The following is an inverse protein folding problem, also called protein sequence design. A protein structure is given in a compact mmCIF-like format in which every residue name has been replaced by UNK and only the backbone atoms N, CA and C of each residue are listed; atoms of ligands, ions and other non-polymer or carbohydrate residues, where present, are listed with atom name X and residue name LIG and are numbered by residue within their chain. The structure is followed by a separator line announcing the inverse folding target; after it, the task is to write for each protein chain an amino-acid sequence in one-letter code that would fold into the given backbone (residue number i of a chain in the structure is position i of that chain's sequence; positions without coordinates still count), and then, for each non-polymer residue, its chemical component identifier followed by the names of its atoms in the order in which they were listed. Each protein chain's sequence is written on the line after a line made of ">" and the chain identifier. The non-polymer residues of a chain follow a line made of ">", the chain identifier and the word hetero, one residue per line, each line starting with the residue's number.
data_IF_639930709288
#
_entry.id   IF_639930709288
#
_cell.length_a   1.000
_cell.length_b   1.000
_cell.length_c   1.000
_cell.angle_alpha   90.00
_cell.angle_beta   90.00
_cell.angle_gamma   90.00
#
_symmetry.space_group_name_H-M   'P 1'
#
loop_
_entity.id
_entity.type
_entity.pdbx_description
1 polymer ?
#
# COMPACT_ATOMS: atom_id res chain seq x y z
N UNK A 1 -14.51 -9.62 16.24
CA UNK A 1 -13.43 -10.39 15.04
C UNK A 1 -13.95 -9.57 13.43
N UNK A 2 -13.26 -9.04 12.68
CA UNK A 2 -13.56 -9.58 11.24
C UNK A 2 -12.25 -9.53 10.22
N UNK A 3 -12.81 -10.21 9.14
CA UNK A 3 -11.86 -10.92 8.24
C UNK A 3 -11.12 -9.80 7.48
N UNK A 4 -9.47 -9.49 7.90
CA UNK A 4 -9.19 -8.38 6.86
C UNK A 4 -8.28 -8.88 5.81
N UNK A 5 -9.24 -10.40 5.09
CA UNK A 5 -8.91 -10.08 3.43
C UNK A 5 -10.76 -9.72 2.86
N UNK A 6 -11.38 -9.31 3.88
CA UNK A 6 -13.00 -8.74 3.24
C UNK A 6 -13.17 -7.39 3.14
N UNK A 7 -14.29 -6.66 2.82
CA UNK A 7 -14.41 -5.52 2.94
C UNK A 7 -13.06 -4.40 2.41
N UNK A 8 -12.41 -4.98 1.90
CA UNK A 8 -11.32 -4.05 1.65
C UNK A 8 -11.98 -2.77 0.82
N UNK A 9 -11.42 -1.62 1.41
CA UNK A 9 -12.25 -0.33 0.37
C UNK A 9 -11.09 0.33 0.12
N UNK A 10 -11.52 1.01 -1.17
CA UNK A 10 -9.83 1.69 -1.72
C UNK A 10 -9.16 1.36 -2.68
N UNK A 11 -8.54 2.41 -3.49
CA UNK A 11 -7.73 1.96 -4.78
C UNK A 11 -6.07 1.33 -3.84
N UNK A 12 -5.97 -0.18 -4.65
CA UNK A 12 -4.58 -0.60 -3.88
C UNK A 12 -4.37 -0.79 -3.09
N UNK A 13 -5.54 -1.02 -2.16
CA UNK A 13 -5.46 -1.67 -0.73
C UNK A 13 -5.56 -3.36 -1.09
N UNK A 14 -5.11 -4.07 -0.27
CA UNK A 14 -4.80 -5.66 -0.28
C UNK A 14 -5.01 -5.96 1.45
N UNK A 15 -5.67 -4.91 2.31
CA UNK A 15 -5.32 -5.63 3.45
C UNK A 15 -6.74 -4.47 4.63
N UNK A 16 -7.85 -4.75 5.14
CA UNK A 16 -8.81 -4.37 5.78
C UNK A 16 -8.54 -3.74 6.70
N UNK A 17 -8.38 -2.17 6.58
CA UNK A 17 -7.30 -1.67 7.89
C UNK A 17 -7.91 -1.62 9.40
N UNK A 18 -9.32 -1.64 9.05
CA UNK A 18 -10.45 -1.53 10.33
C UNK A 18 -10.40 -3.21 10.98
N UNK A 19 -9.96 -4.00 10.79
CA UNK A 19 -10.07 -5.30 11.21
C UNK A 19 -8.85 -5.43 12.49
N UNK A 20 -8.05 -4.81 12.18
CA UNK A 20 -6.50 -4.25 13.25
C UNK A 20 -7.02 -3.81 14.50
N UNK A 21 -8.10 -3.44 15.13
CA UNK A 21 -8.25 -2.59 16.06
C UNK A 21 -8.65 -3.84 17.64
N UNK A 22 -8.14 -3.23 18.53
CA UNK A 22 -8.67 -4.15 19.77
C UNK A 22 -9.82 -4.66 19.56
N UNK A 23 -9.63 -5.82 20.24
CA UNK A 23 -11.41 -6.54 20.59
C UNK A 23 -11.76 -5.88 22.19
N UNK A 24 -12.89 -6.08 22.25
CA UNK A 24 -13.52 -6.05 23.63
C UNK A 24 -13.18 -6.46 25.20
N UNK A 25 -12.57 -5.67 26.23
CA UNK A 25 -12.34 -6.38 27.50
C UNK A 25 -13.07 -8.07 27.19
N UNK A 26 -12.53 -9.05 27.82
CA UNK A 26 -12.96 -10.06 28.27
C UNK A 26 -13.22 -10.70 26.68
N UNK A 27 -12.81 -10.74 25.70
CA UNK A 27 -13.22 -11.42 24.20
C UNK A 27 -11.15 -12.04 23.62
N UNK A 28 -11.95 -12.88 23.61
CA UNK A 28 -10.43 -13.58 22.73
C UNK A 28 -9.63 -13.12 21.51
N UNK A 29 -8.44 -12.15 21.55
CA UNK A 29 -8.10 -12.57 20.05
C UNK A 29 -8.11 -13.28 18.87
N UNK A 30 -8.16 -13.20 17.50
CA UNK A 30 -8.03 -14.15 16.59
C UNK A 30 -6.51 -14.20 16.53
N UNK A 31 -5.76 -14.81 17.00
CA UNK A 31 -4.83 -15.86 17.04
C UNK A 31 -4.19 -15.64 15.78
N UNK A 32 -5.27 -16.59 14.41
CA UNK A 32 -4.78 -16.75 13.15
C UNK A 32 -5.08 -15.55 11.98
N UNK A 33 -4.47 -15.53 11.88
CA UNK A 33 -4.63 -14.39 10.51
C UNK A 33 -4.46 -15.09 8.51
N UNK A 34 -5.80 -14.96 8.41
CA UNK A 34 -6.01 -15.37 7.16
C UNK A 34 -4.78 -15.67 6.04
N UNK A 35 -5.06 -15.86 4.94
CA UNK A 35 -4.50 -15.69 3.72
C UNK A 35 -4.60 -14.27 3.22
N UNK A 36 -3.50 -13.56 2.88
CA UNK A 36 -3.65 -12.27 2.60
C UNK A 36 -2.93 -11.94 1.14
N UNK A 37 -4.10 -11.92 0.15
CA UNK A 37 -3.72 -11.56 -1.53
C UNK A 37 -2.18 -10.34 -1.45
N UNK A 38 -1.74 -10.55 -2.23
CA UNK A 38 -0.87 -9.31 -2.78
C UNK A 38 -1.32 -8.93 -3.65
N UNK A 39 -0.49 -7.74 -4.36
CA UNK A 39 -0.68 -7.36 -5.66
C UNK A 39 -0.63 -8.23 -6.82
N UNK A 40 -1.40 -8.65 -8.10
CA UNK A 40 -1.35 -9.10 -8.86
C UNK A 40 -0.32 -9.12 -9.45
N UNK A 41 0.60 -9.83 -10.22
CA UNK A 41 2.14 -9.96 -11.07
C UNK A 41 1.59 -10.19 -12.26
N UNK A 42 1.61 -9.80 -13.45
CA UNK A 42 1.44 -9.77 -14.74
C UNK A 42 2.53 -9.26 -15.36
N UNK A 43 3.17 -9.94 -16.65
CA UNK A 43 4.07 -9.63 -16.84
C UNK A 43 3.86 -10.27 -18.60
N UNK A 44 4.68 -8.94 -19.88
CA UNK A 44 4.39 -9.62 -21.06
C UNK A 44 5.42 -9.35 -22.20
N UNK A 45 6.38 -10.29 -22.22
CA UNK A 45 7.69 -10.29 -23.21
C UNK A 45 6.95 -11.04 -24.73
N UNK A 46 7.78 -10.04 -25.25
CA UNK A 46 7.26 -10.35 -26.51
C UNK A 46 9.39 -10.47 -27.51
N UNK A 47 9.26 -11.78 -28.52
CA UNK A 47 10.71 -12.24 -28.77
C UNK A 47 10.41 -12.34 -29.90
N UNK A 48 10.66 -11.72 -31.08
CA UNK A 48 10.50 -11.76 -32.42
C UNK A 48 12.22 -11.63 -33.45
N UNK A 49 12.01 -13.36 -34.33
CA UNK A 49 12.76 -13.87 -34.90
C UNK A 49 12.84 -13.70 -36.25
N UNK A 50 13.57 -13.68 -37.52
CA UNK A 50 13.10 -13.40 -38.45
C UNK A 50 14.49 -14.07 -39.17
N UNK A 51 15.00 -15.07 -40.05
CA UNK A 51 15.94 -15.21 -40.75
C UNK A 51 15.32 -15.21 -42.60
N UNK A 52 16.44 -14.67 -43.19
CA UNK A 52 16.44 -14.06 -44.11
C UNK A 52 17.80 -14.99 -45.18
N UNK A 53 17.20 -15.56 -46.01
CA UNK A 53 18.04 -16.02 -46.55
C UNK A 53 18.89 -15.21 -48.15
N UNK A 54 19.68 -14.77 -47.95
CA UNK A 54 20.81 -14.03 -49.07
C UNK A 54 21.24 -15.14 -50.23
N UNK A 55 21.56 -16.09 -49.60
CA UNK A 55 22.10 -16.93 -50.91
C UNK A 55 21.94 -18.62 -50.24
N UNK A 56 22.59 -19.68 -51.18
CA UNK A 56 21.87 -21.10 -50.70
C UNK A 56 23.14 -21.28 -49.25
N UNK A 57 24.39 -20.64 -48.97
CA UNK A 57 24.91 -20.47 -48.08
C UNK A 57 25.07 -19.77 -46.68
N UNK A 58 24.47 -18.44 -47.64
CA UNK A 58 24.48 -17.01 -46.63
C UNK A 58 22.87 -16.76 -45.67
N UNK A 59 23.13 -16.84 -44.82
CA UNK A 59 22.13 -15.91 -43.66
C UNK A 59 22.24 -14.95 -42.68
N UNK A 60 21.08 -14.44 -42.90
CA UNK A 60 20.92 -12.77 -42.11
C UNK A 60 20.12 -13.33 -41.20
N UNK A 61 20.25 -13.13 -39.92
CA UNK A 61 18.76 -13.64 -38.73
C UNK A 61 18.82 -11.69 -38.03
N UNK A 62 18.03 -11.70 -37.73
CA UNK A 62 17.19 -10.75 -37.00
C UNK A 62 16.52 -10.98 -35.83
N UNK A 63 16.85 -10.55 -34.79
CA UNK A 63 16.34 -11.17 -33.26
C UNK A 63 15.95 -9.39 -33.12
N UNK A 64 14.59 -9.47 -32.34
CA UNK A 64 13.95 -8.49 -31.87
C UNK A 64 13.67 -9.03 -30.00
N UNK A 65 13.81 -8.34 -28.86
CA UNK A 65 13.42 -8.78 -28.10
C UNK A 65 12.68 -7.42 -27.30
N UNK A 66 11.74 -7.43 -26.32
CA UNK A 66 10.76 -6.58 -25.98
C UNK A 66 10.75 -7.15 -24.34
N UNK A 67 10.98 -6.67 -23.55
CA UNK A 67 10.60 -7.38 -22.36
C UNK A 67 9.72 -6.10 -21.03
N UNK A 68 7.98 -6.68 -20.80
CA UNK A 68 7.20 -5.34 -20.69
C UNK A 68 6.99 -5.01 -21.79
N UNK A 69 6.85 -5.55 -22.67
CA UNK A 69 5.79 -5.20 -24.05
C UNK A 69 4.58 -4.02 -24.10
N UNK A 70 3.94 -4.50 -22.86
CA UNK A 70 2.62 -3.60 -23.01
C UNK A 70 2.76 -2.61 -21.85
N UNK A 71 4.19 -2.42 -21.58
CA UNK A 71 4.57 -0.95 -20.37
C UNK A 71 3.71 -0.94 -19.38
N UNK A 72 2.93 -2.15 -19.22
CA UNK A 72 2.49 -2.19 -18.01
C UNK A 72 2.67 -2.02 -16.59
N UNK A 73 1.95 -2.01 -15.28
CA UNK A 73 2.69 -1.13 -14.24
C UNK A 73 2.44 -2.37 -13.21
N UNK A 74 3.78 -2.42 -12.44
CA UNK A 74 3.70 -3.74 -11.88
C UNK A 74 3.64 -3.09 -10.27
N UNK A 75 2.00 -3.57 -9.85
CA UNK A 75 1.98 -2.53 -8.35
C UNK A 75 2.76 -3.60 -7.53
N UNK A 76 3.22 -3.00 -6.56
CA UNK A 76 3.72 -4.44 -5.60
C UNK A 76 4.25 -3.50 -3.91
N UNK A 77 4.43 -4.33 -2.76
CA UNK A 77 5.35 -3.41 -2.03
C UNK A 77 6.76 -3.69 -2.03
N UNK A 78 7.11 -2.89 -1.63
CA UNK A 78 9.06 -2.85 -1.88
C UNK A 78 9.44 -3.90 -0.53
N UNK A 79 10.86 -3.83 0.00
CA UNK A 79 11.21 -4.20 1.14
C UNK A 79 11.40 -2.92 1.79
N UNK A 80 11.09 -3.10 2.84
CA UNK A 80 10.66 -2.38 4.29
C UNK A 80 10.03 -0.94 4.15
N UNK A 81 9.01 -1.49 3.03
CA UNK A 81 7.62 -0.48 2.60
C UNK A 81 6.66 -0.48 4.29
N UNK A 82 6.37 0.83 4.18
CA UNK A 82 5.87 1.54 6.04
C UNK A 82 4.51 1.23 5.57
N UNK A 83 4.03 0.82 4.48
CA UNK A 83 2.40 0.36 4.41
C UNK A 83 2.24 -0.77 4.96
N UNK A 84 3.57 -1.73 5.19
CA UNK A 84 3.38 -3.27 5.64
C UNK A 84 3.61 -2.93 6.92
N UNK A 85 4.03 -2.13 7.65
CA UNK A 85 4.31 -1.92 8.84
C UNK A 85 3.25 -1.05 10.13
N UNK A 86 2.72 -2.48 10.79
CA UNK A 86 1.84 -1.63 11.53
C UNK A 86 2.99 -1.42 13.04
N UNK A 87 2.49 -0.14 13.59
CA UNK A 87 3.23 0.05 14.93
C UNK A 87 2.04 -0.25 16.12
N UNK A 88 1.77 -0.08 17.19
CA UNK A 88 1.05 -0.80 18.21
C UNK A 88 1.41 -0.35 19.49
N UNK A 89 2.39 1.01 18.88
CA UNK A 89 3.26 1.32 20.34
C UNK A 89 2.44 2.44 20.97
N UNK A 90 0.98 2.76 20.62
CA UNK A 90 -0.54 3.82 20.96
C UNK A 90 -1.12 2.80 21.98
N UNK A 91 -1.21 1.54 21.65
CA UNK A 91 -2.00 0.99 23.13
C UNK A 91 -1.62 0.58 23.90
N UNK A 92 -0.53 0.85 24.58
CA UNK A 92 -0.23 1.49 25.68
C UNK A 92 -0.41 3.00 26.47
N UNK A 93 -0.14 3.70 25.38
CA UNK A 93 -0.90 5.32 25.59
C UNK A 93 -1.64 5.13 25.98
N UNK A 94 -2.26 4.81 27.24
CA UNK A 94 -3.24 5.18 27.74
C UNK A 94 -2.78 7.14 27.71
N UNK A 95 -3.55 7.48 27.42
CA UNK A 95 -3.07 9.81 27.57
C UNK A 95 -3.10 9.77 28.61
N UNK A 96 -2.39 9.78 28.75
CA UNK A 96 -1.52 10.32 30.33
C UNK A 96 -1.34 11.58 29.87
N UNK A 97 -1.52 12.28 28.93
CA UNK A 97 -1.29 13.38 28.43
C UNK A 97 -1.72 14.46 27.67
N UNK A 98 -2.29 14.15 26.89
CA UNK A 98 -3.10 14.21 25.89
C UNK A 98 -4.70 14.58 26.43
N UNK A 99 -4.76 15.97 26.84
CA UNK A 99 -6.07 16.73 27.34
C UNK A 99 -7.39 15.93 26.12
N UNK A 100 -7.89 15.09 26.87
CA UNK A 100 -9.22 14.27 26.51
C UNK A 100 -10.21 15.38 26.57
N UNK A 101 -10.14 15.85 25.09
CA UNK A 101 -11.17 17.35 24.76
C UNK A 101 -12.66 16.19 24.67
N UNK A 102 -12.95 15.88 25.69
CA UNK A 102 -14.85 15.33 26.13
C UNK A 102 -14.90 16.88 25.64
N UNK A 103 -16.07 17.15 24.76
CA UNK A 103 -16.75 18.26 24.48
C UNK A 103 -17.99 17.95 25.55
N UNK A 104 -17.65 19.25 26.58
CA UNK A 104 -18.54 18.81 28.06
C UNK A 104 -17.43 18.64 28.98
N UNK A 105 -17.01 19.45 29.32
CA UNK A 105 -16.98 21.07 30.43
C UNK A 105 -15.60 21.62 30.89
N UNK A 106 -15.58 22.88 30.41
CA UNK A 106 -14.93 24.08 31.31
C UNK A 106 -13.50 24.11 30.59
N UNK A 107 -13.31 25.11 29.41
CA UNK A 107 -12.06 25.98 29.01
C UNK A 107 -12.84 27.12 29.89
N UNK A 108 -11.47 27.92 30.48
CA UNK A 108 -12.17 29.44 30.62
C UNK A 108 -12.07 30.16 29.37
N UNK A 109 -13.21 30.90 29.28
CA UNK A 109 -13.15 31.42 27.99
C UNK A 109 -12.34 33.05 28.32
N UNK A 110 -11.26 32.77 27.08
CA UNK A 110 -9.98 34.30 26.78
C UNK A 110 -9.23 33.83 25.34
N UNK A 111 -9.66 33.01 24.48
CA UNK A 111 -8.79 33.51 23.32
C UNK A 111 -9.54 32.73 21.97
N UNK A 112 -10.00 34.32 21.25
CA UNK A 112 -10.67 34.08 20.28
C UNK A 112 -10.03 33.45 18.99
N UNK A 113 -8.62 33.38 19.27
CA UNK A 113 -7.69 32.56 17.95
C UNK A 113 -7.04 31.44 18.57
N UNK A 114 -7.38 30.55 19.99
CA UNK A 114 -6.87 29.50 19.84
C UNK A 114 -7.90 28.19 19.54
N UNK A 115 -7.88 27.50 17.67
CA UNK A 115 -8.86 26.99 17.14
C UNK A 115 -7.56 26.53 15.74
N UNK A 116 -6.48 26.04 16.62
CA UNK A 116 -5.55 25.47 15.70
C UNK A 116 -5.49 23.93 15.81
N UNK A 117 -6.49 23.16 16.71
CA UNK A 117 -6.82 21.89 16.33
C UNK A 117 -5.44 21.42 14.81
N UNK A 118 -4.32 20.96 15.38
CA UNK A 118 -3.47 20.62 13.80
C UNK A 118 -3.54 19.36 14.02
N UNK A 119 -4.46 18.84 13.08
CA UNK A 119 -5.03 17.48 12.73
C UNK A 119 -3.58 17.18 11.66
N UNK A 120 -2.56 16.52 12.64
CA UNK A 120 -1.49 15.92 11.69
C UNK A 120 -1.58 14.82 11.07
N UNK A 121 -1.04 14.50 9.56
CA UNK A 121 -1.09 13.59 8.79
C UNK A 121 -1.31 12.39 9.30
N UNK A 122 -2.29 11.53 9.13
CA UNK A 122 -2.20 10.29 9.29
C UNK A 122 -0.96 9.20 9.00
N UNK A 123 -0.40 8.87 10.37
CA UNK A 123 0.50 7.87 10.13
C UNK A 123 0.47 7.34 9.26
N UNK A 124 1.17 6.03 8.43
CA UNK A 124 1.33 5.40 7.43
C UNK A 124 0.93 3.81 7.69
N UNK A 125 1.64 4.15 9.30
CA UNK A 125 1.55 3.01 9.82
C UNK A 125 0.79 2.33 10.91
N UNK A 126 -0.76 3.27 11.10
CA UNK A 126 -1.77 2.89 12.55
C UNK A 126 -2.83 2.63 11.84
N UNK A 127 -3.52 2.01 12.64
CA UNK A 127 -4.91 1.84 12.47
C UNK A 127 -5.99 2.77 12.16
N UNK A 128 -6.65 3.17 11.24
CA UNK A 128 -7.20 4.39 11.15
C UNK A 128 -8.57 3.92 10.95
N UNK A 129 -9.16 4.31 12.07
CA UNK A 129 -10.73 4.11 12.02
C UNK A 129 -11.39 5.30 11.63
N UNK A 130 -12.71 5.40 10.80
CA UNK A 130 -13.55 6.81 10.92
C UNK A 130 -14.33 6.50 11.64
N UNK A 131 -14.73 7.54 12.43
CA UNK A 131 -16.15 7.72 13.23
C UNK A 131 -16.38 9.12 13.37
N UNK A 132 -18.01 8.68 12.48
CA UNK A 132 -18.82 10.16 12.12
C UNK A 132 -18.12 11.08 11.10
N UNK A 133 -17.63 10.36 10.55
CA UNK A 133 -16.76 11.23 9.19
C UNK A 133 -15.30 11.74 9.28
N UNK A 134 -14.82 11.27 10.93
CA UNK A 134 -13.67 11.92 11.26
C UNK A 134 -12.85 10.87 11.00
N UNK A 135 -11.45 10.71 10.82
CA UNK A 135 -10.14 9.70 10.72
C UNK A 135 -9.11 9.89 11.77
N UNK A 136 -9.67 8.68 12.65
CA UNK A 136 -8.58 8.59 14.06
C UNK A 136 -7.68 7.60 13.43
N UNK A 137 -6.12 7.52 13.96
CA UNK A 137 -4.82 6.60 14.04
C UNK A 137 -4.64 6.53 15.15
N UNK A 138 -4.81 5.03 15.97
CA UNK A 138 -4.19 5.06 16.87
C UNK A 138 -5.26 5.79 18.85
N UNK A 139 -6.37 6.47 18.40
CA UNK A 139 -7.55 6.74 18.91
C UNK A 139 -6.95 8.62 18.59
N UNK A 140 -5.93 8.68 17.98
CA UNK A 140 -5.97 10.40 18.02
C UNK A 140 -6.13 10.24 16.51
N UNK A 141 -7.02 11.78 16.66
CA UNK A 141 -7.51 12.27 14.98
C UNK A 141 -6.33 13.09 14.41
N UNK A 142 -6.75 12.44 13.02
CA UNK A 142 -5.82 13.07 11.95
C UNK A 142 -6.13 13.21 10.69
N UNK A 143 -5.55 13.71 9.41
CA UNK A 143 -5.58 14.02 8.61
C UNK A 143 -5.24 13.12 7.62
N UNK A 144 -6.14 12.53 6.18
CA UNK A 144 -5.92 11.91 5.68
C UNK A 144 -6.94 10.08 5.86
N UNK A 145 -6.08 9.16 5.09
CA UNK A 145 -6.60 7.74 5.10
C UNK A 145 -5.36 6.99 5.43
N UNK A 146 -5.48 5.70 6.45
CA UNK A 146 -4.19 5.42 6.95
C UNK A 146 -3.85 4.53 5.34
N UNK A 147 -2.52 4.60 5.01
CA UNK A 147 -1.45 3.72 4.30
C UNK A 147 -1.82 1.86 4.25
N UNK A 148 -1.78 2.05 5.62
CA UNK A 148 -1.81 0.47 5.82
C UNK A 148 -2.58 -0.55 4.85
N UNK A 149 -1.66 -1.72 4.72
CA UNK A 149 -2.00 -2.33 3.29
C UNK A 149 -1.94 -1.97 2.03
N UNK A 150 -1.68 -0.36 1.56
CA UNK A 150 -2.06 -0.04 -0.06
C UNK A 150 -0.61 -0.30 0.10
N UNK A 151 -0.29 -0.91 -1.59
CA UNK A 151 0.62 -0.93 -2.45
C UNK A 151 0.71 0.26 -3.42
N UNK A 152 1.80 0.77 -3.39
CA UNK A 152 2.23 2.34 -3.71
C UNK A 152 3.46 2.60 -4.81
N UNK A 153 3.99 1.37 -4.48
CA UNK A 153 5.47 1.30 -5.40
C UNK A 153 4.87 0.90 -6.70
N UNK A 154 5.79 0.95 -7.54
CA UNK A 154 5.47 0.59 -9.06
C UNK A 154 7.09 -0.25 -9.36
N UNK A 155 6.99 -1.21 -9.78
CA UNK A 155 8.40 -2.14 -10.14
C UNK A 155 8.36 -2.58 -11.45
N UNK A 156 9.55 -2.60 -12.09
CA UNK A 156 9.91 -3.45 -13.36
C UNK A 156 10.31 -2.16 -14.50
N UNK A 157 10.94 -2.73 -15.54
CA UNK A 157 11.80 -1.99 -16.56
C UNK A 157 10.82 -2.62 -17.74
N UNK A 158 11.29 -1.43 -18.97
CA UNK A 158 10.70 -2.04 -20.35
C UNK A 158 12.16 -2.40 -20.89
N UNK A 159 12.43 -2.89 -21.46
CA UNK A 159 13.77 -3.51 -21.74
C UNK A 159 13.47 -3.90 -23.41
N UNK A 160 14.43 -3.05 -24.03
CA UNK A 160 14.61 -3.50 -25.67
C UNK A 160 16.12 -4.05 -26.47
N UNK A 161 16.05 -5.29 -26.37
CA UNK A 161 17.27 -5.79 -26.94
C UNK A 161 17.04 -5.88 -28.68
N UNK A 162 18.33 -5.59 -29.27
CA UNK A 162 18.17 -5.62 -30.78
C UNK A 162 19.43 -6.73 -31.25
N UNK A 163 19.36 -7.99 -31.81
CA UNK A 163 20.23 -8.71 -32.17
C UNK A 163 20.26 -9.37 -33.63
N UNK A 164 21.81 -9.23 -34.14
CA UNK A 164 21.77 -9.20 -35.76
C UNK A 164 22.95 -10.60 -35.47
N UNK A 165 22.93 -11.72 -36.24
CA UNK A 165 23.70 -12.91 -36.71
C UNK A 165 23.50 -13.02 -38.01
N UNK A 166 25.22 -12.86 -38.72
CA UNK A 166 25.16 -13.05 -40.38
C UNK A 166 26.25 -14.64 -39.80
N UNK A 167 25.92 -16.12 -40.93
CA UNK A 167 26.44 -17.12 -41.39
C UNK A 167 26.85 -17.34 -42.66
N UNK A 168 27.62 -17.54 -42.93
CA UNK A 168 28.49 -17.48 -44.52
C UNK A 168 28.51 -18.93 -44.69
#
# INVERSE_FOLDING_TARGET
>A
VCNPAKGISGKNYFINNNCFVPNQPGELGTASMPYLPGPLFWNSDLTLMKNFKITERQTLQFRFAAFNFLNHDLLSFVTNDNNLKLNLNDFSQVVTGANMLFPGNGLPASDPNATTTQVLPCPNTTIGQKINGVTYASGIQCAGTPTFGQATSHVGHRILELGVKYTF
#
